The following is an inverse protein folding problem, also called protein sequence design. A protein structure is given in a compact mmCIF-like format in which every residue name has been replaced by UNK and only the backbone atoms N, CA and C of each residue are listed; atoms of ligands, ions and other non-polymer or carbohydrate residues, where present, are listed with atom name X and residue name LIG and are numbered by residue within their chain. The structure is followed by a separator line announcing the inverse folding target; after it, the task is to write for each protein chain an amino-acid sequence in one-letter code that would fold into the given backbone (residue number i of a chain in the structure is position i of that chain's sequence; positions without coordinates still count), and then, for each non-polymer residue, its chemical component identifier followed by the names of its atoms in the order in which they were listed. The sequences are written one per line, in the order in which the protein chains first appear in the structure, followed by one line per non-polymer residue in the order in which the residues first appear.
data_IF_775072929172
#
_entry.id   IF_775072929172
#
_cell.length_a   1.000
_cell.length_b   1.000
_cell.length_c   1.000
_cell.angle_alpha   90.00
_cell.angle_beta   90.00
_cell.angle_gamma   90.00
#
_symmetry.space_group_name_H-M   'P 1'
#
loop_
_entity.id
_entity.type
_entity.pdbx_description
1 polymer ?
2 non-polymer ?
3 non-polymer ?
4 non-polymer ?
5 non-polymer ?
6 non-polymer ?
7 non-polymer ?
8 non-polymer ?
9 water ?
#
# COMPACT_ATOMS: atom_id res chain seq x y z
N UNK A 14 20.94 12.18 -14.06
CA UNK A 14 19.95 11.17 -13.79
C UNK A 14 18.52 11.64 -14.01
N UNK A 15 17.57 11.05 -13.28
CA UNK A 15 16.15 11.38 -13.45
C UNK A 15 15.80 12.75 -12.89
N UNK A 16 16.48 13.16 -11.82
CA UNK A 16 16.18 14.45 -11.19
C UNK A 16 16.50 15.59 -12.17
N UNK A 17 17.60 15.45 -12.91
CA UNK A 17 17.93 16.43 -13.95
C UNK A 17 16.91 16.43 -15.07
N UNK A 18 16.62 15.23 -15.60
CA UNK A 18 15.62 15.04 -16.66
C UNK A 18 14.27 15.64 -16.23
N UNK A 19 13.90 15.45 -14.98
CA UNK A 19 12.67 16.07 -14.45
C UNK A 19 12.67 17.59 -14.61
N UNK A 20 13.78 18.23 -14.24
CA UNK A 20 13.89 19.68 -14.32
C UNK A 20 13.87 20.13 -15.78
N UNK A 21 14.69 19.46 -16.61
CA UNK A 21 14.73 19.75 -18.04
C UNK A 21 13.36 19.66 -18.67
N UNK A 22 12.65 18.58 -18.35
CA UNK A 22 11.35 18.33 -18.99
C UNK A 22 10.31 19.39 -18.61
N UNK A 23 10.27 19.79 -17.34
CA UNK A 23 9.26 20.76 -16.93
C UNK A 23 9.49 22.16 -17.53
N UNK A 24 10.73 22.48 -17.86
CA UNK A 24 11.07 23.79 -18.48
C UNK A 24 10.25 24.12 -19.72
N UNK A 25 10.09 23.16 -20.63
CA UNK A 25 9.41 23.43 -21.89
C UNK A 25 7.97 22.87 -21.97
N UNK A 26 7.57 22.12 -20.95
CA UNK A 26 6.21 21.58 -20.89
C UNK A 26 5.11 22.63 -21.11
N UNK A 27 4.08 22.26 -21.86
CA UNK A 27 2.89 23.10 -22.04
C UNK A 27 2.15 23.23 -20.70
N UNK A 28 1.22 24.22 -20.60
CA UNK A 28 0.47 24.34 -19.34
C UNK A 28 -0.26 23.05 -18.98
N UNK A 29 -0.46 22.77 -17.72
CA UNK A 29 -1.12 21.55 -17.30
C UNK A 29 -2.59 21.41 -17.75
N UNK A 30 -3.36 22.50 -17.71
CA UNK A 30 -4.75 22.60 -18.24
C UNK A 30 -5.51 21.35 -17.88
N UNK A 31 -5.56 21.05 -16.61
CA UNK A 31 -5.93 19.73 -16.17
C UNK A 31 -7.34 19.35 -16.61
N UNK A 32 -8.25 20.29 -16.58
CA UNK A 32 -9.62 19.98 -16.96
C UNK A 32 -9.71 19.61 -18.44
N UNK A 33 -8.92 20.31 -19.25
CA UNK A 33 -8.88 20.01 -20.68
C UNK A 33 -8.25 18.65 -20.90
N UNK A 34 -7.22 18.32 -20.12
CA UNK A 34 -6.57 17.03 -20.32
C UNK A 34 -7.49 15.91 -19.88
N UNK A 35 -8.18 16.10 -18.76
CA UNK A 35 -9.10 15.10 -18.25
C UNK A 35 -10.25 14.89 -19.25
N UNK A 36 -10.73 16.00 -19.82
CA UNK A 36 -11.82 15.93 -20.79
C UNK A 36 -11.51 15.06 -22.00
N UNK A 37 -10.28 15.10 -22.50
CA UNK A 37 -9.95 14.42 -23.76
C UNK A 37 -9.35 13.03 -23.57
N UNK A 38 -9.24 12.62 -22.31
CA UNK A 38 -8.62 11.34 -21.99
C UNK A 38 -9.46 10.15 -22.47
N UNK A 39 -8.81 9.23 -23.17
CA UNK A 39 -9.44 7.98 -23.58
C UNK A 39 -8.94 6.86 -22.70
N UNK A 40 -9.83 5.98 -22.24
CA UNK A 40 -9.40 4.96 -21.28
C UNK A 40 -8.39 3.94 -21.81
N UNK A 41 -8.28 3.77 -23.11
CA UNK A 41 -7.39 2.74 -23.63
C UNK A 41 -5.94 3.16 -23.81
N UNK A 42 -5.58 4.35 -23.33
CA UNK A 42 -4.25 4.92 -23.57
C UNK A 42 -3.56 5.35 -22.29
N UNK A 43 -2.23 5.31 -22.30
CA UNK A 43 -1.43 5.81 -21.16
C UNK A 43 -1.65 7.32 -21.04
N UNK A 44 -1.33 7.87 -19.87
CA UNK A 44 -1.67 9.27 -19.59
C UNK A 44 -0.73 10.25 -20.29
N UNK A 45 -1.21 11.47 -20.54
CA UNK A 45 -0.35 12.49 -21.14
C UNK A 45 0.76 12.84 -20.15
N UNK A 46 1.87 13.34 -20.69
CA UNK A 46 3.09 13.52 -19.91
C UNK A 46 2.89 14.10 -18.50
N UNK A 47 2.21 15.26 -18.39
CA UNK A 47 2.27 15.92 -17.07
C UNK A 47 1.63 15.14 -15.93
N UNK A 48 0.77 14.19 -16.25
CA UNK A 48 0.28 13.32 -15.18
C UNK A 48 1.42 12.57 -14.49
N UNK A 49 2.48 12.24 -15.24
CA UNK A 49 3.57 11.46 -14.70
C UNK A 49 4.77 12.32 -14.31
N UNK A 50 4.79 13.57 -14.74
CA UNK A 50 6.03 14.36 -14.61
C UNK A 50 5.87 15.73 -13.98
N UNK A 51 4.65 16.27 -13.92
CA UNK A 51 4.52 17.68 -13.53
C UNK A 51 4.30 17.85 -12.03
N UNK A 52 4.89 18.91 -11.46
CA UNK A 52 4.60 19.19 -10.05
C UNK A 52 3.15 19.66 -9.84
N UNK A 53 2.52 20.24 -10.86
CA UNK A 53 1.14 20.65 -10.72
C UNK A 53 0.24 19.45 -10.49
N UNK A 54 0.42 18.39 -11.27
CA UNK A 54 -0.45 17.23 -11.09
C UNK A 54 -0.10 16.52 -9.80
N UNK A 55 1.19 16.49 -9.46
CA UNK A 55 1.61 15.88 -8.23
C UNK A 55 0.94 16.54 -7.03
N UNK A 56 0.89 17.88 -7.02
CA UNK A 56 0.22 18.59 -5.95
C UNK A 56 -1.27 18.24 -5.84
N UNK A 57 -1.91 18.05 -6.98
CA UNK A 57 -3.32 17.64 -7.00
C UNK A 57 -3.48 16.20 -6.48
N UNK A 58 -2.54 15.32 -6.83
CA UNK A 58 -2.57 13.93 -6.38
C UNK A 58 -2.45 13.86 -4.86
N UNK A 59 -1.57 14.67 -4.28
CA UNK A 59 -1.46 14.75 -2.84
C UNK A 59 -2.76 15.29 -2.24
N UNK A 60 -3.17 16.47 -2.69
CA UNK A 60 -4.33 17.13 -2.07
C UNK A 60 -5.62 16.31 -2.20
N UNK A 61 -5.83 15.72 -3.36
CA UNK A 61 -7.13 15.15 -3.69
C UNK A 61 -7.23 13.63 -3.61
N UNK A 62 -6.07 12.96 -3.61
CA UNK A 62 -6.02 11.49 -3.55
C UNK A 62 -5.41 11.02 -2.22
N UNK A 63 -4.12 11.28 -2.03
CA UNK A 63 -3.48 10.77 -0.82
C UNK A 63 -3.96 11.39 0.50
N UNK A 64 -4.38 12.65 0.45
CA UNK A 64 -4.86 13.31 1.65
C UNK A 64 -6.36 13.12 1.86
N UNK A 65 -7.02 12.39 0.97
CA UNK A 65 -8.48 12.23 1.08
C UNK A 65 -8.96 10.79 1.25
N UNK A 66 -8.15 9.82 0.82
CA UNK A 66 -8.60 8.43 0.81
C UNK A 66 -7.99 7.67 1.99
N UNK A 67 -8.58 6.51 2.31
CA UNK A 67 -7.98 5.63 3.31
C UNK A 67 -6.69 5.02 2.76
N UNK A 68 -5.68 4.93 3.62
CA UNK A 68 -4.33 4.48 3.24
C UNK A 68 -3.84 3.42 4.20
N UNK A 69 -3.21 2.38 3.68
CA UNK A 69 -2.56 1.40 4.53
C UNK A 69 -1.31 1.99 5.16
N UNK A 70 -1.16 1.76 6.45
CA UNK A 70 -0.03 2.27 7.20
C UNK A 70 0.93 1.14 7.60
N UNK A 71 0.54 0.34 8.57
CA UNK A 71 1.36 -0.73 9.13
C UNK A 71 0.53 -1.88 9.67
N UNK A 72 1.14 -3.05 9.82
CA UNK A 72 0.40 -4.14 10.47
C UNK A 72 0.18 -3.86 11.95
N UNK A 73 -0.95 -4.26 12.51
CA UNK A 73 -1.22 -3.94 13.90
C UNK A 73 -0.23 -4.65 14.85
N UNK A 74 0.38 -5.73 14.38
CA UNK A 74 1.31 -6.48 15.23
C UNK A 74 2.57 -5.66 15.58
N UNK A 75 2.85 -4.61 14.82
CA UNK A 75 3.94 -3.70 15.21
C UNK A 75 3.59 -2.88 16.45
N UNK A 76 2.33 -2.87 16.82
CA UNK A 76 1.88 -2.14 18.00
C UNK A 76 1.33 -3.11 19.03
N UNK A 77 1.99 -4.25 19.18
CA UNK A 77 1.52 -5.30 20.09
C UNK A 77 1.65 -4.90 21.55
N UNK A 78 2.74 -4.18 21.87
CA UNK A 78 3.07 -3.89 23.25
C UNK A 78 2.43 -2.61 23.80
N UNK A 79 2.34 -2.54 25.12
CA UNK A 79 1.79 -1.35 25.79
C UNK A 79 2.69 -0.15 25.51
N UNK A 80 2.07 0.96 25.11
CA UNK A 80 2.81 2.19 24.84
C UNK A 80 3.66 2.15 23.59
N UNK A 81 3.45 1.12 22.77
CA UNK A 81 4.21 1.01 21.54
C UNK A 81 3.73 2.05 20.53
N UNK A 82 4.66 2.51 19.68
CA UNK A 82 4.29 3.47 18.66
C UNK A 82 5.12 3.22 17.41
N UNK A 83 4.64 3.77 16.31
CA UNK A 83 5.36 3.72 15.05
C UNK A 83 5.02 5.01 14.33
N UNK A 84 5.96 5.54 13.55
CA UNK A 84 5.75 6.80 12.86
C UNK A 84 5.90 6.59 11.36
N UNK A 85 5.21 7.41 10.58
CA UNK A 85 5.34 7.38 9.13
C UNK A 85 5.04 8.76 8.57
N UNK A 86 5.57 9.00 7.39
CA UNK A 86 5.36 10.27 6.71
C UNK A 86 4.44 9.95 5.55
N UNK A 87 3.38 10.74 5.41
CA UNK A 87 2.50 10.66 4.24
C UNK A 87 2.49 12.01 3.57
N UNK A 88 3.18 12.13 2.46
CA UNK A 88 3.37 13.44 1.87
C UNK A 88 4.15 14.29 2.86
N UNK A 89 3.56 15.41 3.28
CA UNK A 89 4.22 16.29 4.22
C UNK A 89 3.74 16.04 5.65
N UNK A 90 2.73 15.19 5.80
CA UNK A 90 2.25 14.84 7.13
C UNK A 90 3.17 13.87 7.85
N UNK A 91 3.44 14.15 9.12
CA UNK A 91 4.14 13.24 10.01
C UNK A 91 3.11 12.67 10.97
N UNK A 92 2.91 11.36 10.93
CA UNK A 92 1.86 10.69 11.72
C UNK A 92 2.49 9.77 12.74
N UNK A 93 1.96 9.74 13.96
CA UNK A 93 2.38 8.74 14.93
C UNK A 93 1.18 7.86 15.28
N UNK A 94 1.41 6.55 15.28
CA UNK A 94 0.34 5.59 15.58
C UNK A 94 0.76 4.92 16.89
N UNK A 95 -0.16 4.87 17.87
CA UNK A 95 0.23 4.41 19.21
C UNK A 95 -0.81 3.46 19.80
N UNK A 96 -0.36 2.51 20.63
CA UNK A 96 -1.30 1.72 21.41
C UNK A 96 -1.50 2.43 22.73
N UNK A 97 -2.73 2.87 22.98
CA UNK A 97 -3.03 3.66 24.18
C UNK A 97 -3.16 2.75 25.39
N UNK A 98 -3.33 3.38 26.56
CA UNK A 98 -3.40 2.64 27.82
C UNK A 98 -4.61 1.70 27.86
N UNK A 99 -5.66 2.03 27.11
CA UNK A 99 -6.88 1.22 27.13
C UNK A 99 -6.86 0.11 26.10
N UNK A 100 -5.72 -0.09 25.44
CA UNK A 100 -5.60 -1.14 24.45
C UNK A 100 -6.01 -0.76 23.03
N UNK A 101 -6.55 0.45 22.88
CA UNK A 101 -6.97 0.93 21.57
C UNK A 101 -5.76 1.44 20.81
N UNK A 102 -5.74 1.25 19.50
CA UNK A 102 -4.73 1.87 18.64
C UNK A 102 -5.28 3.15 18.06
N UNK A 103 -4.56 4.25 18.27
CA UNK A 103 -4.97 5.56 17.76
C UNK A 103 -3.82 6.19 16.99
N UNK A 104 -4.15 7.16 16.14
CA UNK A 104 -3.14 7.87 15.37
C UNK A 104 -3.29 9.36 15.62
N UNK A 105 -2.16 10.07 15.55
CA UNK A 105 -2.17 11.49 15.80
C UNK A 105 -1.21 12.16 14.87
N UNK A 106 -1.37 13.46 14.69
CA UNK A 106 -0.35 14.24 14.03
C UNK A 106 0.84 14.40 14.98
N UNK A 107 2.02 14.03 14.47
CA UNK A 107 3.26 14.07 15.25
C UNK A 107 3.81 15.52 15.21
N UNK A 108 3.03 16.44 15.77
CA UNK A 108 3.37 17.85 15.80
C UNK A 108 2.86 18.45 17.11
N UNK A 109 3.80 18.79 17.97
CA UNK A 109 3.51 19.41 19.25
C UNK A 109 2.65 20.69 19.12
N UNK A 110 1.64 20.81 19.97
CA UNK A 110 0.71 21.94 19.87
C UNK A 110 1.29 23.25 20.40
N UNK A 111 2.49 23.20 20.99
CA UNK A 111 3.14 24.40 21.43
C UNK A 111 3.70 25.14 20.21
N UNK A 112 4.86 24.69 19.73
CA UNK A 112 5.50 25.37 18.63
C UNK A 112 5.68 24.49 17.38
N UNK A 113 5.12 23.30 17.40
CA UNK A 113 5.06 22.48 16.18
C UNK A 113 5.97 21.27 16.10
N UNK A 114 6.93 21.14 17.02
CA UNK A 114 7.97 20.11 16.91
C UNK A 114 7.45 18.68 16.74
N UNK A 115 8.17 17.85 15.99
CA UNK A 115 7.97 16.42 16.10
C UNK A 115 8.07 16.04 17.57
N UNK A 116 7.25 15.08 17.97
CA UNK A 116 7.35 14.51 19.32
C UNK A 116 8.11 13.18 19.32
N UNK A 117 7.72 12.27 18.44
CA UNK A 117 8.41 10.98 18.32
C UNK A 117 9.35 11.02 17.14
N UNK A 118 10.64 10.90 17.39
CA UNK A 118 11.65 11.04 16.36
C UNK A 118 12.06 9.69 15.75
N UNK A 119 11.95 8.62 16.53
CA UNK A 119 12.25 7.27 16.06
C UNK A 119 11.10 6.68 15.25
N UNK A 120 11.45 5.77 14.35
CA UNK A 120 10.46 5.07 13.52
C UNK A 120 9.54 4.16 14.34
N UNK A 121 10.07 3.59 15.43
CA UNK A 121 9.27 2.75 16.33
C UNK A 121 9.85 2.83 17.74
N UNK A 122 9.01 2.56 18.74
CA UNK A 122 9.49 2.53 20.11
C UNK A 122 8.39 2.27 21.10
N UNK A 123 8.69 2.44 22.38
CA UNK A 123 7.67 2.39 23.42
C UNK A 123 7.88 3.57 24.34
N UNK A 124 6.77 4.12 24.82
CA UNK A 124 6.82 5.26 25.72
C UNK A 124 5.74 5.10 26.78
N UNK A 125 5.90 5.82 27.88
CA UNK A 125 4.85 5.92 28.89
C UNK A 125 3.91 7.05 28.51
N UNK A 126 4.50 8.19 28.16
CA UNK A 126 3.73 9.33 27.69
C UNK A 126 4.46 9.85 26.46
N UNK A 127 3.76 10.67 25.69
CA UNK A 127 4.38 11.37 24.56
C UNK A 127 4.92 12.70 25.07
N UNK A 128 6.25 12.82 25.14
CA UNK A 128 6.90 14.00 25.72
C UNK A 128 7.65 14.76 24.65
N UNK A 129 7.20 15.97 24.35
CA UNK A 129 7.92 16.77 23.37
C UNK A 129 9.37 17.04 23.76
N UNK A 130 10.32 16.76 22.85
CA UNK A 130 11.75 16.94 23.15
C UNK A 130 12.17 18.40 23.29
N UNK A 131 11.30 19.31 22.87
CA UNK A 131 11.65 20.72 22.86
C UNK A 131 11.47 21.34 24.26
N UNK A 132 10.24 21.41 24.73
CA UNK A 132 9.97 22.01 26.04
C UNK A 132 9.13 21.08 26.93
N UNK A 133 9.07 19.81 26.57
CA UNK A 133 8.45 18.76 27.39
C UNK A 133 6.96 18.86 27.70
N UNK A 134 6.18 19.55 26.87
CA UNK A 134 4.75 19.36 26.90
C UNK A 134 4.49 17.87 26.79
N UNK A 135 3.65 17.39 27.70
CA UNK A 135 3.50 15.97 27.89
C UNK A 135 2.06 15.57 27.61
N UNK A 136 1.91 14.59 26.73
CA UNK A 136 0.61 14.09 26.33
C UNK A 136 0.37 12.65 26.73
N UNK A 137 -0.86 12.35 27.09
CA UNK A 137 -1.31 11.00 27.30
C UNK A 137 -1.39 10.28 25.95
N UNK A 138 -1.43 8.97 25.96
CA UNK A 138 -1.44 8.16 24.77
C UNK A 138 -2.72 8.22 24.00
N UNK A 139 -3.69 8.93 24.54
CA UNK A 139 -4.88 9.26 23.80
C UNK A 139 -4.85 10.69 23.23
N UNK A 140 -3.72 11.34 23.32
CA UNK A 140 -3.57 12.67 22.76
C UNK A 140 -3.78 13.84 23.70
N UNK A 141 -4.37 13.59 24.86
CA UNK A 141 -4.65 14.68 25.80
C UNK A 141 -3.40 15.32 26.40
N UNK A 142 -3.35 16.65 26.37
CA UNK A 142 -2.26 17.39 27.00
C UNK A 142 -2.39 17.39 28.53
N UNK A 143 -1.49 16.72 29.23
CA UNK A 143 -1.62 16.57 30.68
C UNK A 143 -0.63 17.42 31.48
N UNK A 144 0.38 17.95 30.80
CA UNK A 144 1.29 18.88 31.46
C UNK A 144 1.96 19.79 30.44
N UNK A 145 1.90 21.09 30.72
CA UNK A 145 2.61 22.11 29.96
C UNK A 145 3.21 23.10 30.92
N UNK A 146 4.53 23.20 30.94
CA UNK A 146 5.20 24.00 31.98
C UNK A 146 5.03 25.50 31.83
N UNK A 147 4.69 26.16 32.94
CA UNK A 147 4.66 27.62 33.04
C UNK A 147 3.93 28.33 31.90
N UNK A 148 2.72 27.89 31.59
CA UNK A 148 1.92 28.51 30.52
C UNK A 148 0.91 29.55 31.02
N UNK A 149 0.91 29.81 32.33
CA UNK A 149 0.07 30.85 32.86
C UNK A 149 -1.32 30.37 33.22
N UNK A 150 -2.07 31.20 33.97
CA UNK A 150 -3.36 30.77 34.52
C UNK A 150 -4.46 30.72 33.48
N UNK A 151 -4.31 31.44 32.37
CA UNK A 151 -5.34 31.44 31.34
C UNK A 151 -5.10 30.45 30.19
N UNK A 152 -4.19 29.51 30.40
CA UNK A 152 -3.93 28.44 29.43
C UNK A 152 -4.94 27.30 29.60
N UNK A 153 -5.64 26.95 28.53
CA UNK A 153 -6.62 25.86 28.55
C UNK A 153 -6.06 24.66 27.79
N UNK A 154 -5.53 23.68 28.51
CA UNK A 154 -4.91 22.52 27.87
C UNK A 154 -5.87 21.70 27.02
N UNK A 155 -7.17 21.82 27.26
CA UNK A 155 -8.15 21.02 26.52
C UNK A 155 -8.24 21.45 25.07
N UNK A 156 -7.66 22.61 24.77
CA UNK A 156 -7.67 23.15 23.41
C UNK A 156 -6.41 22.70 22.68
N UNK A 157 -5.49 22.06 23.40
CA UNK A 157 -4.15 21.81 22.85
C UNK A 157 -3.68 20.35 22.97
N UNK A 158 -4.60 19.41 22.84
CA UNK A 158 -4.21 18.01 22.75
C UNK A 158 -3.73 17.72 21.33
N UNK A 159 -3.06 16.60 21.12
CA UNK A 159 -2.62 16.24 19.77
C UNK A 159 -3.79 16.09 18.81
N UNK A 160 -3.60 16.52 17.56
CA UNK A 160 -4.68 16.40 16.59
C UNK A 160 -4.81 14.96 16.12
N UNK A 161 -6.03 14.41 16.22
CA UNK A 161 -6.19 12.99 15.88
C UNK A 161 -6.14 12.76 14.38
N UNK A 162 -5.82 11.51 14.02
CA UNK A 162 -5.90 11.03 12.66
C UNK A 162 -6.83 9.83 12.62
N UNK A 163 -7.85 9.93 11.77
CA UNK A 163 -8.81 8.88 11.45
C UNK A 163 -8.10 7.54 11.21
N UNK A 164 -8.52 6.50 11.94
CA UNK A 164 -7.86 5.19 11.86
C UNK A 164 -8.86 4.02 11.90
N UNK A 165 -8.57 2.99 11.11
CA UNK A 165 -9.36 1.76 11.13
C UNK A 165 -8.44 0.56 11.25
N UNK A 166 -8.94 -0.53 11.81
CA UNK A 166 -8.20 -1.79 11.83
C UNK A 166 -8.85 -2.80 10.90
N UNK A 167 -8.22 -3.07 9.77
CA UNK A 167 -8.71 -4.03 8.80
C UNK A 167 -8.12 -5.40 9.12
N UNK A 168 -8.70 -6.08 10.11
CA UNK A 168 -8.35 -7.47 10.43
C UNK A 168 -6.86 -7.67 10.63
N UNK A 169 -6.26 -6.76 11.39
CA UNK A 169 -4.84 -6.83 11.70
C UNK A 169 -3.96 -5.88 10.90
N UNK A 170 -4.58 -5.08 10.02
CA UNK A 170 -3.84 -4.10 9.19
C UNK A 170 -4.38 -2.70 9.44
N UNK A 171 -3.49 -1.80 9.84
CA UNK A 171 -3.89 -0.46 10.24
C UNK A 171 -3.96 0.48 9.04
N UNK A 172 -5.13 1.11 8.87
CA UNK A 172 -5.38 2.08 7.80
C UNK A 172 -5.69 3.44 8.40
N UNK A 173 -5.27 4.51 7.70
CA UNK A 173 -5.50 5.85 8.20
C UNK A 173 -6.06 6.73 7.09
N UNK A 174 -6.65 7.86 7.50
CA UNK A 174 -7.17 8.80 6.53
C UNK A 174 -6.95 10.21 7.06
N UNK A 175 -6.33 11.05 6.24
CA UNK A 175 -5.91 12.38 6.67
C UNK A 175 -7.01 13.44 6.53
N UNK A 176 -8.14 13.05 5.96
CA UNK A 176 -9.26 13.98 5.83
C UNK A 176 -10.12 14.06 7.10
N UNK A 177 -10.67 15.24 7.37
CA UNK A 177 -11.64 15.41 8.46
C UNK A 177 -12.98 14.78 8.07
N UNK A 178 -13.14 14.50 6.77
CA UNK A 178 -14.34 13.85 6.25
C UNK A 178 -14.01 12.61 5.42
N UNK A 179 -13.56 11.55 6.10
CA UNK A 179 -13.10 10.35 5.39
C UNK A 179 -14.22 9.69 4.61
N UNK A 180 -13.87 9.05 3.49
CA UNK A 180 -14.87 8.30 2.75
C UNK A 180 -15.27 7.03 3.49
N UNK A 181 -16.23 6.32 2.91
CA UNK A 181 -16.71 5.09 3.52
C UNK A 181 -15.63 4.01 3.50
N UNK A 182 -15.26 3.50 4.68
CA UNK A 182 -14.32 2.38 4.77
C UNK A 182 -15.05 1.07 5.02
N UNK A 183 -16.26 1.18 5.53
CA UNK A 183 -16.98 0.03 6.06
C UNK A 183 -17.38 -0.99 5.00
N UNK A 184 -17.69 -0.52 3.79
CA UNK A 184 -18.06 -1.41 2.69
C UNK A 184 -16.89 -2.31 2.33
N UNK A 185 -15.70 -1.71 2.23
CA UNK A 185 -14.47 -2.45 1.96
C UNK A 185 -14.17 -3.40 3.12
N UNK A 186 -14.22 -2.89 4.34
CA UNK A 186 -13.87 -3.69 5.52
C UNK A 186 -14.76 -4.93 5.63
N UNK A 187 -16.06 -4.71 5.54
CA UNK A 187 -17.03 -5.81 5.48
C UNK A 187 -16.81 -6.82 4.38
N UNK A 188 -16.43 -6.34 3.20
CA UNK A 188 -16.19 -7.26 2.10
C UNK A 188 -14.92 -8.08 2.32
N UNK A 189 -13.89 -7.43 2.85
CA UNK A 189 -12.57 -8.05 2.93
C UNK A 189 -12.46 -9.06 4.06
N UNK A 190 -13.17 -8.81 5.16
CA UNK A 190 -13.03 -9.62 6.37
C UNK A 190 -13.01 -11.14 6.18
N UNK A 191 -13.97 -11.70 5.41
CA UNK A 191 -13.97 -13.16 5.25
C UNK A 191 -12.67 -13.68 4.64
N UNK A 192 -12.09 -12.91 3.72
CA UNK A 192 -10.86 -13.30 3.07
C UNK A 192 -9.66 -13.15 4.01
N UNK A 193 -9.66 -12.10 4.81
CA UNK A 193 -8.49 -11.76 5.63
C UNK A 193 -8.45 -12.51 6.96
N UNK A 194 -9.61 -12.72 7.55
CA UNK A 194 -9.67 -13.23 8.92
C UNK A 194 -8.98 -14.59 9.05
N UNK A 195 -8.98 -15.36 7.96
CA UNK A 195 -8.41 -16.71 7.99
C UNK A 195 -6.88 -16.67 7.99
N UNK A 196 -6.31 -15.49 7.84
CA UNK A 196 -4.86 -15.34 7.92
C UNK A 196 -4.38 -14.98 9.32
N UNK A 197 -5.32 -14.73 10.23
CA UNK A 197 -4.99 -14.45 11.64
C UNK A 197 -3.88 -13.40 11.78
N UNK A 198 -4.03 -12.28 11.10
CA UNK A 198 -2.94 -11.29 11.04
C UNK A 198 -2.65 -10.66 12.41
N UNK A 199 -3.64 -10.66 13.29
CA UNK A 199 -3.41 -10.15 14.63
C UNK A 199 -2.37 -11.00 15.38
N UNK A 200 -2.19 -12.25 14.93
CA UNK A 200 -1.18 -13.15 15.52
C UNK A 200 0.12 -13.20 14.72
N UNK A 201 0.36 -12.20 13.88
CA UNK A 201 1.59 -12.19 13.09
C UNK A 201 2.70 -11.49 13.83
N UNK A 202 3.91 -11.61 13.30
CA UNK A 202 4.99 -10.66 13.61
C UNK A 202 5.60 -10.22 12.30
N UNK A 203 6.28 -9.08 12.31
CA UNK A 203 7.05 -8.67 11.14
C UNK A 203 8.38 -9.43 11.12
N UNK A 204 8.57 -10.29 10.12
CA UNK A 204 9.82 -11.03 9.93
C UNK A 204 10.90 -10.17 9.22
N UNK A 205 10.46 -9.25 8.37
CA UNK A 205 11.40 -8.43 7.59
C UNK A 205 10.63 -7.26 6.99
N UNK A 206 11.32 -6.13 6.82
CA UNK A 206 10.74 -5.01 6.09
C UNK A 206 11.79 -4.50 5.10
N UNK A 207 11.36 -4.16 3.90
CA UNK A 207 12.23 -3.55 2.91
C UNK A 207 11.59 -2.25 2.42
N UNK A 208 12.34 -1.17 2.46
CA UNK A 208 11.82 0.10 1.96
C UNK A 208 12.73 0.52 0.83
N UNK A 209 12.16 0.77 -0.35
CA UNK A 209 12.94 1.28 -1.46
C UNK A 209 12.30 2.52 -2.07
N UNK A 210 13.13 3.35 -2.69
CA UNK A 210 12.61 4.47 -3.44
C UNK A 210 12.79 4.13 -4.91
N UNK A 211 11.70 4.17 -5.65
CA UNK A 211 11.74 4.01 -7.09
C UNK A 211 11.64 5.38 -7.74
N UNK A 212 12.54 5.66 -8.67
CA UNK A 212 12.50 6.96 -9.34
C UNK A 212 11.47 6.98 -10.47
N UNK A 213 10.20 6.79 -10.10
CA UNK A 213 9.11 7.03 -11.03
C UNK A 213 7.89 7.49 -10.26
N UNK A 214 6.98 8.15 -10.96
CA UNK A 214 5.73 8.64 -10.41
C UNK A 214 4.95 7.48 -9.80
N UNK A 215 4.18 7.76 -8.77
CA UNK A 215 3.45 6.72 -8.03
C UNK A 215 2.50 5.98 -8.98
N UNK A 216 2.01 6.67 -10.00
CA UNK A 216 1.07 6.02 -10.91
C UNK A 216 1.81 5.02 -11.80
N UNK A 217 3.07 5.30 -12.10
CA UNK A 217 3.86 4.33 -12.88
C UNK A 217 4.16 3.07 -12.08
N UNK A 218 4.33 3.22 -10.77
CA UNK A 218 4.52 2.08 -9.90
C UNK A 218 3.24 1.23 -9.95
N UNK A 219 2.08 1.87 -9.87
CA UNK A 219 0.81 1.13 -9.91
C UNK A 219 0.52 0.49 -11.26
N UNK A 220 0.74 1.21 -12.37
CA UNK A 220 0.53 0.64 -13.70
C UNK A 220 1.40 -0.59 -13.92
N UNK A 221 2.66 -0.51 -13.47
CA UNK A 221 3.54 -1.66 -13.50
C UNK A 221 3.01 -2.82 -12.67
N UNK A 222 2.51 -2.50 -11.48
CA UNK A 222 1.98 -3.52 -10.60
C UNK A 222 0.77 -4.24 -11.17
N UNK A 223 -0.03 -3.52 -11.94
CA UNK A 223 -1.32 -4.07 -12.37
C UNK A 223 -1.28 -4.85 -13.69
N UNK A 224 -0.08 -5.26 -14.10
CA UNK A 224 0.07 -6.16 -15.25
C UNK A 224 1.22 -7.14 -15.14
N UNK A 225 1.08 -8.31 -15.77
CA UNK A 225 2.22 -9.21 -15.97
C UNK A 225 2.69 -9.32 -17.41
N UNK A 226 2.32 -8.31 -18.19
CA UNK A 226 2.79 -8.16 -19.56
C UNK A 226 4.32 -8.10 -19.56
N UNK A 227 4.90 -7.58 -18.47
CA UNK A 227 6.35 -7.42 -18.39
C UNK A 227 7.06 -8.58 -17.70
N UNK A 228 6.29 -9.52 -17.17
CA UNK A 228 6.85 -10.46 -16.21
C UNK A 228 7.78 -11.54 -16.76
N UNK A 229 7.42 -12.16 -17.89
CA UNK A 229 8.24 -13.24 -18.42
C UNK A 229 9.65 -12.81 -18.75
N UNK A 230 9.82 -11.61 -19.34
CA UNK A 230 11.16 -11.11 -19.64
C UNK A 230 11.92 -10.55 -18.44
N UNK A 231 11.19 -10.11 -17.41
CA UNK A 231 11.83 -9.31 -16.37
C UNK A 231 11.90 -9.93 -14.98
N UNK A 232 11.16 -11.03 -14.75
CA UNK A 232 11.08 -11.61 -13.42
C UNK A 232 11.36 -13.11 -13.38
N UNK A 233 12.62 -13.52 -13.58
CA UNK A 233 12.89 -14.96 -13.58
C UNK A 233 12.52 -15.64 -12.26
N UNK A 234 12.81 -15.01 -11.12
CA UNK A 234 12.52 -15.65 -9.84
C UNK A 234 11.02 -15.76 -9.60
N UNK A 235 10.31 -14.66 -9.78
CA UNK A 235 8.86 -14.64 -9.59
C UNK A 235 8.12 -15.64 -10.48
N UNK A 236 8.55 -15.74 -11.74
CA UNK A 236 7.86 -16.60 -12.71
C UNK A 236 7.88 -18.08 -12.35
N UNK A 237 8.74 -18.46 -11.40
CA UNK A 237 8.76 -19.82 -10.94
C UNK A 237 7.51 -20.19 -10.16
N UNK A 238 6.88 -19.19 -9.53
CA UNK A 238 5.75 -19.44 -8.65
C UNK A 238 4.47 -18.64 -9.00
N UNK A 239 4.63 -17.49 -9.66
CA UNK A 239 3.49 -16.63 -10.02
C UNK A 239 3.14 -16.80 -11.50
N UNK A 240 1.88 -17.15 -11.80
CA UNK A 240 1.51 -17.41 -13.20
C UNK A 240 1.45 -16.16 -14.08
N UNK A 241 1.72 -16.33 -15.37
CA UNK A 241 1.70 -15.21 -16.31
C UNK A 241 0.31 -14.95 -16.88
N UNK A 242 -0.63 -15.86 -16.60
CA UNK A 242 -1.97 -15.80 -17.15
C UNK A 242 -2.60 -14.46 -16.80
N UNK A 243 -2.96 -13.67 -17.83
CA UNK A 243 -3.55 -12.34 -17.66
C UNK A 243 -4.77 -12.30 -16.73
N UNK A 244 -5.50 -13.40 -16.64
CA UNK A 244 -6.68 -13.45 -15.79
C UNK A 244 -6.30 -13.34 -14.33
N UNK A 245 -5.11 -13.83 -13.99
CA UNK A 245 -4.63 -13.75 -12.63
C UNK A 245 -4.31 -12.32 -12.21
N UNK A 246 -3.44 -11.67 -12.98
CA UNK A 246 -3.00 -10.31 -12.69
C UNK A 246 -4.12 -9.28 -12.85
N UNK A 247 -4.97 -9.46 -13.87
CA UNK A 247 -5.88 -8.41 -14.29
C UNK A 247 -7.29 -8.47 -13.72
N UNK A 248 -8.24 -7.95 -14.49
CA UNK A 248 -9.62 -7.85 -14.04
C UNK A 248 -10.62 -8.40 -15.06
N UNK A 249 -10.16 -9.25 -15.98
CA UNK A 249 -11.06 -9.87 -16.94
C UNK A 249 -12.05 -10.82 -16.27
N UNK A 250 -11.70 -11.27 -15.06
CA UNK A 250 -12.58 -12.12 -14.25
C UNK A 250 -13.86 -11.40 -13.83
N UNK A 251 -13.83 -10.07 -13.85
CA UNK A 251 -14.99 -9.27 -13.46
C UNK A 251 -16.17 -9.47 -14.40
N UNK A 252 -15.88 -9.78 -15.65
CA UNK A 252 -16.91 -10.03 -16.64
C UNK A 252 -17.30 -11.50 -16.72
N UNK A 253 -16.50 -12.34 -16.08
CA UNK A 253 -16.73 -13.78 -16.08
C UNK A 253 -15.47 -14.58 -15.79
N UNK A 254 -15.60 -15.63 -14.98
CA UNK A 254 -14.45 -16.43 -14.57
C UNK A 254 -14.28 -17.67 -15.44
N UNK A 255 -13.05 -17.94 -15.87
CA UNK A 255 -12.76 -19.15 -16.63
C UNK A 255 -13.07 -20.41 -15.80
N UNK A 256 -13.17 -21.55 -16.47
CA UNK A 256 -13.52 -22.78 -15.78
C UNK A 256 -12.38 -23.23 -14.88
N UNK A 257 -11.15 -23.11 -15.38
CA UNK A 257 -9.98 -23.48 -14.61
C UNK A 257 -9.88 -22.67 -13.32
N UNK A 258 -10.05 -21.35 -13.43
CA UNK A 258 -9.99 -20.48 -12.25
C UNK A 258 -11.12 -20.75 -11.26
N UNK A 259 -12.33 -20.90 -11.78
CA UNK A 259 -13.46 -21.15 -10.90
C UNK A 259 -13.27 -22.46 -10.13
N UNK A 260 -12.67 -23.43 -10.80
CA UNK A 260 -12.34 -24.70 -10.17
C UNK A 260 -11.39 -24.48 -8.99
N UNK A 261 -10.45 -23.55 -9.13
CA UNK A 261 -9.58 -23.23 -8.01
C UNK A 261 -10.33 -22.55 -6.88
N UNK A 262 -11.16 -21.56 -7.20
CA UNK A 262 -11.98 -20.86 -6.22
C UNK A 262 -12.81 -21.89 -5.45
N UNK A 263 -13.33 -22.88 -6.16
CA UNK A 263 -14.18 -23.89 -5.54
C UNK A 263 -13.41 -24.82 -4.61
N UNK A 264 -12.20 -25.22 -4.99
CA UNK A 264 -11.36 -26.00 -4.09
C UNK A 264 -11.14 -25.25 -2.78
N UNK A 265 -10.83 -23.95 -2.87
CA UNK A 265 -10.65 -23.15 -1.67
C UNK A 265 -11.88 -23.02 -0.83
N UNK A 266 -13.00 -22.74 -1.48
CA UNK A 266 -14.21 -22.45 -0.76
C UNK A 266 -14.89 -23.71 -0.21
N UNK A 267 -14.76 -24.83 -0.92
CA UNK A 267 -15.20 -26.12 -0.37
C UNK A 267 -14.47 -26.41 0.93
N UNK A 268 -13.22 -25.95 0.98
CA UNK A 268 -12.39 -26.12 2.16
C UNK A 268 -12.58 -25.03 3.19
N UNK A 269 -13.52 -24.11 2.94
CA UNK A 269 -13.84 -23.07 3.91
C UNK A 269 -13.00 -21.79 3.82
N UNK A 270 -12.28 -21.64 2.70
CA UNK A 270 -11.39 -20.50 2.52
C UNK A 270 -11.90 -19.61 1.40
N UNK A 271 -12.42 -18.44 1.72
CA UNK A 271 -13.02 -17.58 0.71
C UNK A 271 -12.01 -17.19 -0.35
N UNK A 272 -12.41 -17.27 -1.62
CA UNK A 272 -11.52 -17.10 -2.75
C UNK A 272 -12.07 -16.25 -3.88
N UNK A 273 -13.40 -16.21 -3.98
CA UNK A 273 -14.00 -15.74 -5.18
C UNK A 273 -13.63 -14.29 -5.47
N UNK A 274 -13.31 -14.02 -6.71
CA UNK A 274 -12.96 -12.69 -7.19
C UNK A 274 -14.09 -11.71 -6.90
N UNK A 275 -13.76 -10.62 -6.22
CA UNK A 275 -14.70 -9.51 -5.97
C UNK A 275 -14.04 -8.16 -6.25
N UNK A 276 -14.70 -7.31 -7.04
CA UNK A 276 -14.16 -5.99 -7.37
C UNK A 276 -15.14 -4.90 -6.93
N UNK A 277 -14.62 -3.88 -6.24
CA UNK A 277 -15.43 -2.75 -5.78
C UNK A 277 -16.26 -2.18 -6.91
N UNK A 278 -17.43 -1.64 -6.56
CA UNK A 278 -18.28 -1.00 -7.54
C UNK A 278 -17.55 0.13 -8.23
N UNK A 279 -16.77 0.89 -7.44
CA UNK A 279 -16.04 2.05 -7.97
C UNK A 279 -14.59 1.70 -8.36
N UNK A 280 -14.22 0.44 -8.20
CA UNK A 280 -12.95 -0.07 -8.69
C UNK A 280 -11.77 0.17 -7.74
N UNK A 281 -12.06 0.68 -6.54
CA UNK A 281 -10.97 1.05 -5.61
C UNK A 281 -10.18 -0.17 -5.09
N UNK A 282 -10.86 -1.29 -4.96
CA UNK A 282 -10.26 -2.47 -4.37
C UNK A 282 -10.74 -3.77 -4.98
N UNK A 283 -9.92 -4.81 -4.86
CA UNK A 283 -10.23 -6.12 -5.42
C UNK A 283 -9.62 -7.17 -4.52
N UNK A 284 -10.36 -8.25 -4.28
CA UNK A 284 -9.83 -9.42 -3.61
C UNK A 284 -10.07 -10.64 -4.47
N UNK A 285 -9.08 -11.53 -4.54
CA UNK A 285 -9.20 -12.80 -5.24
C UNK A 285 -8.11 -13.78 -4.77
N UNK A 286 -8.47 -15.04 -4.51
CA UNK A 286 -7.44 -16.03 -4.18
C UNK A 286 -7.06 -16.86 -5.41
N UNK A 287 -5.87 -16.61 -5.94
CA UNK A 287 -5.48 -17.10 -7.24
C UNK A 287 -4.53 -18.27 -7.07
N UNK A 288 -4.54 -19.21 -8.03
CA UNK A 288 -3.61 -20.34 -8.00
C UNK A 288 -2.20 -19.89 -8.33
N UNK A 289 -1.21 -20.54 -7.73
CA UNK A 289 0.18 -20.32 -8.13
C UNK A 289 0.48 -21.20 -9.32
N UNK A 290 1.64 -21.05 -9.94
CA UNK A 290 1.96 -21.85 -11.11
C UNK A 290 2.29 -23.23 -10.73
N UNK A 291 2.03 -24.17 -11.63
CA UNK A 291 2.58 -25.50 -11.54
C UNK A 291 2.24 -26.03 -10.17
N UNK A 292 3.21 -26.57 -9.49
CA UNK A 292 2.98 -27.14 -8.19
C UNK A 292 3.46 -26.23 -7.04
N UNK A 293 3.71 -24.97 -7.31
CA UNK A 293 4.23 -24.06 -6.29
C UNK A 293 3.26 -23.81 -5.19
N UNK A 294 3.77 -23.66 -3.98
CA UNK A 294 2.96 -23.37 -2.82
C UNK A 294 3.19 -21.97 -2.24
N UNK A 295 4.32 -21.37 -2.58
CA UNK A 295 4.73 -20.11 -1.97
C UNK A 295 5.72 -19.37 -2.86
N UNK A 296 5.99 -18.11 -2.53
CA UNK A 296 6.94 -17.32 -3.30
C UNK A 296 8.37 -17.61 -2.88
N UNK A 297 8.85 -18.80 -3.26
CA UNK A 297 10.23 -19.19 -2.98
C UNK A 297 10.93 -19.71 -4.25
N UNK A 298 12.24 -19.86 -4.17
CA UNK A 298 13.00 -20.33 -5.32
C UNK A 298 12.65 -21.79 -5.60
N UNK A 299 12.36 -22.57 -4.55
CA UNK A 299 11.97 -23.97 -4.75
C UNK A 299 10.46 -24.22 -4.79
N UNK A 300 9.68 -23.17 -4.53
CA UNK A 300 8.25 -23.24 -4.65
C UNK A 300 7.54 -23.79 -3.42
N UNK A 301 8.30 -24.33 -2.48
CA UNK A 301 7.71 -24.85 -1.25
C UNK A 301 7.45 -23.73 -0.25
N UNK A 302 6.69 -24.03 0.81
CA UNK A 302 6.41 -23.05 1.87
C UNK A 302 7.71 -22.45 2.43
N UNK A 303 7.73 -21.15 2.64
CA UNK A 303 8.89 -20.49 3.25
C UNK A 303 8.93 -20.73 4.75
N UNK A 304 7.76 -20.86 5.37
CA UNK A 304 7.68 -20.98 6.82
C UNK A 304 6.92 -22.24 7.18
N UNK A 305 7.49 -23.04 8.08
CA UNK A 305 6.92 -24.33 8.41
C UNK A 305 5.74 -24.21 9.39
N UNK A 306 5.70 -23.10 10.11
CA UNK A 306 4.62 -22.77 11.04
C UNK A 306 3.77 -21.70 10.36
N UNK A 307 2.59 -22.08 9.87
CA UNK A 307 1.79 -21.19 9.02
C UNK A 307 1.16 -20.01 9.76
N UNK A 308 0.98 -18.91 9.03
CA UNK A 308 0.28 -17.74 9.55
C UNK A 308 -1.16 -17.87 9.10
N UNK A 309 -2.03 -18.29 10.03
CA UNK A 309 -3.44 -18.43 9.71
C UNK A 309 -3.87 -19.88 9.48
N UNK A 310 -5.10 -20.05 9.02
CA UNK A 310 -5.73 -21.37 8.91
C UNK A 310 -6.20 -21.69 7.49
N UNK A 311 -5.52 -21.12 6.50
CA UNK A 311 -5.86 -21.33 5.10
C UNK A 311 -5.76 -22.80 4.68
N UNK A 312 -6.77 -23.27 3.97
CA UNK A 312 -6.79 -24.60 3.40
C UNK A 312 -7.43 -24.56 2.01
N UNK A 313 -6.97 -25.40 1.08
CA UNK A 313 -5.92 -26.44 1.15
C UNK A 313 -4.53 -25.80 1.07
N UNK A 314 -3.46 -26.61 1.21
CA UNK A 314 -2.10 -26.06 1.16
C UNK A 314 -1.73 -25.38 -0.16
N UNK A 315 -2.39 -25.76 -1.26
CA UNK A 315 -2.16 -25.09 -2.52
C UNK A 315 -3.28 -24.11 -2.84
N UNK A 316 -3.84 -23.49 -1.80
CA UNK A 316 -4.84 -22.44 -1.97
C UNK A 316 -4.33 -21.23 -2.76
N UNK A 317 -3.01 -21.11 -2.87
CA UNK A 317 -2.42 -20.05 -3.66
C UNK A 317 -2.36 -18.71 -2.95
N UNK A 318 -2.48 -17.65 -3.73
CA UNK A 318 -2.29 -16.30 -3.21
C UNK A 318 -3.54 -15.43 -3.19
N UNK A 319 -3.89 -14.92 -2.01
CA UNK A 319 -4.95 -13.93 -1.87
C UNK A 319 -4.36 -12.60 -2.30
N UNK A 320 -4.76 -12.15 -3.47
CA UNK A 320 -4.41 -10.82 -3.95
C UNK A 320 -5.40 -9.78 -3.44
N UNK A 321 -4.88 -8.68 -2.91
CA UNK A 321 -5.77 -7.60 -2.49
C UNK A 321 -5.07 -6.30 -2.85
N UNK A 322 -5.75 -5.47 -3.63
CA UNK A 322 -5.30 -4.09 -3.81
C UNK A 322 -6.35 -3.14 -3.27
N UNK A 323 -5.90 -1.98 -2.80
CA UNK A 323 -6.78 -0.91 -2.37
C UNK A 323 -6.08 0.38 -2.76
N UNK A 324 -6.58 1.05 -3.79
CA UNK A 324 -5.95 2.29 -4.27
C UNK A 324 -6.21 3.44 -3.30
N UNK A 325 -5.21 4.33 -3.13
CA UNK A 325 -3.94 4.42 -3.84
C UNK A 325 -2.76 3.82 -3.09
N UNK A 326 -2.97 3.18 -1.95
CA UNK A 326 -1.85 2.92 -1.06
C UNK A 326 -1.27 1.50 -1.03
N UNK A 327 -2.01 0.49 -1.49
CA UNK A 327 -1.54 -0.85 -1.15
C UNK A 327 -1.93 -2.00 -2.08
N UNK A 328 -0.96 -2.89 -2.33
CA UNK A 328 -1.27 -4.22 -2.85
C UNK A 328 -0.69 -5.25 -1.88
N UNK A 329 -1.20 -6.47 -1.91
CA UNK A 329 -0.90 -7.42 -0.86
C UNK A 329 -0.99 -8.84 -1.40
N UNK A 330 -0.23 -9.75 -0.81
CA UNK A 330 -0.29 -11.17 -1.18
C UNK A 330 -0.37 -11.94 0.13
N UNK A 331 -1.47 -12.66 0.34
CA UNK A 331 -1.58 -13.42 1.57
C UNK A 331 -1.55 -14.91 1.20
N UNK A 332 -0.48 -15.59 1.60
CA UNK A 332 -0.28 -16.99 1.22
C UNK A 332 -0.65 -17.88 2.40
N UNK A 333 -0.72 -19.20 2.18
CA UNK A 333 -1.03 -20.04 3.34
C UNK A 333 0.03 -19.96 4.43
N UNK A 334 1.30 -19.82 4.08
CA UNK A 334 2.35 -19.88 5.10
C UNK A 334 2.78 -18.53 5.67
N UNK A 335 2.76 -17.49 4.82
CA UNK A 335 3.12 -16.15 5.28
C UNK A 335 2.39 -15.15 4.41
N UNK A 336 2.52 -13.88 4.73
CA UNK A 336 1.85 -12.83 3.97
C UNK A 336 2.82 -11.69 3.70
N UNK A 337 2.52 -10.91 2.67
CA UNK A 337 3.33 -9.74 2.28
C UNK A 337 2.40 -8.57 2.04
N UNK A 338 2.71 -7.43 2.65
CA UNK A 338 1.96 -6.22 2.38
C UNK A 338 2.91 -5.26 1.68
N UNK A 339 2.35 -4.44 0.79
CA UNK A 339 3.13 -3.42 0.06
C UNK A 339 2.43 -2.10 0.26
N UNK A 340 3.19 -1.07 0.64
CA UNK A 340 2.65 0.27 0.84
C UNK A 340 3.32 1.22 -0.14
N UNK A 341 2.50 1.97 -0.89
CA UNK A 341 2.97 2.92 -1.92
C UNK A 341 2.76 4.33 -1.39
N UNK A 342 3.85 5.11 -1.29
CA UNK A 342 3.73 6.46 -0.78
C UNK A 342 4.48 7.43 -1.69
N UNK A 343 3.85 8.56 -2.01
CA UNK A 343 4.44 9.49 -2.98
C UNK A 343 5.60 10.28 -2.37
N UNK A 344 6.70 10.43 -3.11
CA UNK A 344 7.83 11.20 -2.59
C UNK A 344 8.01 12.52 -3.35
N UNK A 345 7.85 12.48 -4.67
CA UNK A 345 7.94 13.66 -5.52
C UNK A 345 7.27 13.26 -6.84
N UNK A 346 7.16 14.18 -7.81
CA UNK A 346 6.51 13.77 -9.07
C UNK A 346 7.16 12.55 -9.73
N UNK A 347 8.47 12.39 -9.55
CA UNK A 347 9.17 11.26 -10.15
C UNK A 347 9.83 10.32 -9.14
N UNK A 348 9.30 10.29 -7.91
CA UNK A 348 9.78 9.37 -6.87
C UNK A 348 8.66 8.78 -6.01
N UNK A 349 8.78 7.50 -5.69
CA UNK A 349 7.75 6.79 -4.93
C UNK A 349 8.42 5.83 -3.95
N UNK A 350 7.98 5.86 -2.70
CA UNK A 350 8.47 4.92 -1.71
C UNK A 350 7.60 3.65 -1.68
N UNK A 351 8.24 2.50 -1.82
CA UNK A 351 7.50 1.23 -1.69
C UNK A 351 8.03 0.47 -0.50
N UNK A 352 7.14 0.10 0.42
CA UNK A 352 7.52 -0.60 1.63
C UNK A 352 6.91 -1.98 1.61
N UNK A 353 7.76 -2.99 1.61
CA UNK A 353 7.29 -4.38 1.60
C UNK A 353 7.51 -4.98 2.97
N UNK A 354 6.46 -5.60 3.53
CA UNK A 354 6.55 -6.14 4.87
C UNK A 354 6.22 -7.62 4.78
N UNK A 355 7.12 -8.47 5.29
CA UNK A 355 6.87 -9.92 5.39
C UNK A 355 6.29 -10.22 6.77
N UNK A 356 5.11 -10.84 6.82
CA UNK A 356 4.46 -11.21 8.07
C UNK A 356 4.49 -12.72 8.20
N UNK A 357 4.92 -13.20 9.37
CA UNK A 357 4.90 -14.62 9.65
C UNK A 357 4.22 -14.85 10.99
N UNK A 358 3.92 -16.10 11.33
CA UNK A 358 3.32 -16.35 12.62
C UNK A 358 4.25 -15.86 13.73
N UNK A 359 3.67 -15.28 14.78
CA UNK A 359 4.45 -14.66 15.84
C UNK A 359 5.37 -15.63 16.57
N UNK A 360 5.07 -16.92 16.49
CA UNK A 360 5.87 -17.98 17.11
C UNK A 360 6.80 -18.69 16.13
N UNK A 361 6.79 -18.26 14.87
CA UNK A 361 7.72 -18.80 13.90
C UNK A 361 9.10 -18.27 14.27
N UNK A 362 10.09 -19.15 14.35
CA UNK A 362 11.44 -18.79 14.79
C UNK A 362 12.43 -18.70 13.62
N UNK A 363 13.07 -17.54 13.48
CA UNK A 363 14.05 -17.37 12.40
C UNK A 363 15.22 -18.32 12.63
N UNK A 364 15.53 -19.13 11.63
CA UNK A 364 16.62 -20.09 11.71
C UNK A 364 16.13 -21.48 12.01
N UNK A 365 14.87 -21.58 12.45
CA UNK A 365 14.26 -22.87 12.76
C UNK A 365 13.06 -23.15 11.86
N UNK A 366 12.08 -22.25 11.89
CA UNK A 366 10.86 -22.40 11.10
C UNK A 366 10.96 -21.72 9.74
N UNK A 367 11.88 -20.78 9.61
CA UNK A 367 12.10 -20.14 8.33
C UNK A 367 13.53 -19.61 8.23
N UNK A 368 13.97 -19.43 7.00
CA UNK A 368 15.27 -18.83 6.72
C UNK A 368 15.03 -17.45 6.11
N UNK A 369 15.69 -16.43 6.62
CA UNK A 369 15.44 -15.07 6.16
C UNK A 369 15.68 -14.87 4.66
N UNK A 370 16.79 -15.40 4.14
CA UNK A 370 17.08 -15.30 2.71
C UNK A 370 16.03 -16.05 1.88
N UNK A 371 15.73 -17.28 2.29
CA UNK A 371 14.75 -18.05 1.55
C UNK A 371 13.36 -17.39 1.55
N UNK A 372 12.97 -16.80 2.68
CA UNK A 372 11.70 -16.11 2.81
C UNK A 372 11.58 -14.89 1.93
N UNK A 373 12.68 -14.16 1.77
CA UNK A 373 12.60 -12.81 1.19
C UNK A 373 13.22 -12.62 -0.19
N UNK A 374 14.07 -13.56 -0.62
CA UNK A 374 14.84 -13.34 -1.83
C UNK A 374 14.01 -13.11 -3.09
N UNK A 375 12.90 -13.83 -3.23
CA UNK A 375 12.11 -13.71 -4.44
C UNK A 375 11.56 -12.29 -4.62
N UNK A 376 10.93 -11.76 -3.58
CA UNK A 376 10.33 -10.43 -3.71
C UNK A 376 11.33 -9.28 -3.60
N UNK A 377 12.44 -9.52 -2.90
CA UNK A 377 13.52 -8.52 -2.95
C UNK A 377 13.99 -8.37 -4.38
N UNK A 378 14.24 -9.49 -5.06
CA UNK A 378 14.64 -9.46 -6.46
C UNK A 378 13.57 -8.82 -7.34
N UNK A 379 12.33 -9.27 -7.17
CA UNK A 379 11.22 -8.77 -7.98
C UNK A 379 11.04 -7.26 -7.84
N UNK A 380 11.07 -6.78 -6.60
CA UNK A 380 10.94 -5.34 -6.37
C UNK A 380 12.08 -4.57 -7.07
N UNK A 381 13.29 -5.11 -7.00
CA UNK A 381 14.42 -4.46 -7.67
C UNK A 381 14.23 -4.42 -9.19
N UNK A 382 13.68 -5.49 -9.75
CA UNK A 382 13.43 -5.55 -11.19
C UNK A 382 12.33 -4.58 -11.58
N UNK A 383 11.28 -4.51 -10.77
CA UNK A 383 10.18 -3.57 -10.98
C UNK A 383 10.69 -2.12 -10.90
N UNK A 384 11.50 -1.85 -9.89
CA UNK A 384 12.08 -0.52 -9.77
C UNK A 384 12.86 -0.11 -11.03
N UNK A 385 13.71 -1.01 -11.53
CA UNK A 385 14.47 -0.70 -12.75
C UNK A 385 13.53 -0.42 -13.93
N UNK A 386 12.47 -1.21 -14.03
CA UNK A 386 11.51 -1.06 -15.11
C UNK A 386 10.77 0.27 -15.03
N UNK A 387 10.37 0.63 -13.82
CA UNK A 387 9.59 1.82 -13.59
C UNK A 387 10.49 3.01 -13.85
N UNK A 388 11.75 2.91 -13.45
CA UNK A 388 12.65 4.04 -13.60
C UNK A 388 12.98 4.27 -15.06
N UNK A 389 13.13 3.17 -15.80
CA UNK A 389 13.42 3.27 -17.22
C UNK A 389 12.21 3.85 -17.98
N UNK A 390 11.02 3.40 -17.56
CA UNK A 390 9.78 3.91 -18.13
C UNK A 390 9.68 5.43 -17.88
N UNK A 391 9.93 5.84 -16.64
CA UNK A 391 9.89 7.26 -16.25
C UNK A 391 10.83 8.13 -17.10
N UNK A 392 12.01 7.62 -17.40
CA UNK A 392 12.99 8.41 -18.13
C UNK A 392 12.56 8.68 -19.56
N UNK A 393 11.98 7.67 -20.21
CA UNK A 393 11.44 7.85 -21.54
C UNK A 393 10.27 8.80 -21.55
N UNK A 394 9.42 8.70 -20.53
CA UNK A 394 8.23 9.51 -20.45
C UNK A 394 8.61 10.98 -20.30
N UNK A 395 9.76 11.22 -19.68
CA UNK A 395 10.21 12.59 -19.52
C UNK A 395 10.56 13.27 -20.84
N UNK A 396 10.74 12.50 -21.91
CA UNK A 396 10.98 13.14 -23.20
C UNK A 396 9.80 13.97 -23.68
N UNK A 397 10.07 15.18 -24.23
CA UNK A 397 8.94 15.94 -24.78
C UNK A 397 8.31 15.24 -25.99
N UNK A 398 8.97 14.20 -26.51
CA UNK A 398 8.39 13.45 -27.63
C UNK A 398 7.43 12.37 -27.17
N UNK A 399 7.42 12.07 -25.87
CA UNK A 399 6.49 11.07 -25.34
C UNK A 399 5.04 11.43 -25.65
N UNK A 400 4.28 10.46 -26.17
CA UNK A 400 2.84 10.64 -26.32
C UNK A 400 2.15 9.38 -25.83
N UNK A 401 0.88 9.51 -25.40
CA UNK A 401 0.17 8.31 -24.96
C UNK A 401 0.23 7.19 -26.01
N UNK A 402 0.31 5.96 -25.52
CA UNK A 402 0.25 4.79 -26.38
C UNK A 402 -0.83 3.86 -25.87
N UNK A 403 -1.18 2.87 -26.71
CA UNK A 403 -2.35 2.04 -26.37
C UNK A 403 -2.02 0.91 -25.43
N UNK A 404 -2.84 0.69 -24.41
CA UNK A 404 -2.63 -0.47 -23.55
C UNK A 404 -3.08 -1.74 -24.29
N UNK A 405 -2.44 -2.86 -23.98
CA UNK A 405 -2.94 -4.14 -24.50
C UNK A 405 -4.27 -4.53 -23.85
N UNK A 406 -5.32 -4.75 -24.67
CA UNK A 406 -6.59 -5.12 -24.04
C UNK A 406 -6.49 -6.44 -23.28
N UNK A 407 -5.70 -7.37 -23.81
CA UNK A 407 -5.60 -8.70 -23.22
C UNK A 407 -4.65 -8.80 -22.04
N UNK A 408 -3.60 -7.98 -22.06
CA UNK A 408 -2.52 -8.07 -21.09
C UNK A 408 -2.53 -6.93 -20.08
N UNK A 409 -3.21 -5.84 -20.43
CA UNK A 409 -3.19 -4.65 -19.56
C UNK A 409 -4.56 -4.14 -19.11
N UNK A 410 -5.54 -5.04 -19.07
CA UNK A 410 -6.87 -4.65 -18.59
C UNK A 410 -6.82 -4.04 -17.18
N UNK A 411 -5.96 -4.57 -16.33
CA UNK A 411 -5.81 -4.09 -14.97
C UNK A 411 -5.17 -2.70 -14.90
N UNK A 412 -4.34 -2.39 -15.89
CA UNK A 412 -3.74 -1.05 -15.94
C UNK A 412 -4.81 -0.03 -16.28
N UNK A 413 -5.62 -0.34 -17.30
CA UNK A 413 -6.72 0.57 -17.64
C UNK A 413 -7.64 0.77 -16.46
N UNK A 414 -7.85 -0.32 -15.70
CA UNK A 414 -8.75 -0.27 -14.57
C UNK A 414 -8.22 0.71 -13.53
N UNK A 415 -6.93 0.64 -13.27
CA UNK A 415 -6.35 1.57 -12.29
C UNK A 415 -6.42 3.02 -12.81
N UNK A 416 -6.05 3.23 -14.06
CA UNK A 416 -6.00 4.58 -14.61
C UNK A 416 -7.41 5.18 -14.60
N UNK A 417 -8.43 4.38 -14.95
CA UNK A 417 -9.81 4.84 -14.80
C UNK A 417 -10.20 5.26 -13.38
N UNK A 418 -9.79 4.47 -12.39
CA UNK A 418 -10.10 4.79 -11.00
C UNK A 418 -9.44 6.12 -10.62
N UNK A 419 -8.18 6.27 -11.03
CA UNK A 419 -7.43 7.49 -10.74
C UNK A 419 -8.08 8.73 -11.37
N UNK A 420 -8.39 8.64 -12.65
CA UNK A 420 -8.96 9.77 -13.37
C UNK A 420 -10.34 10.14 -12.82
N UNK A 421 -11.16 9.14 -12.51
CA UNK A 421 -12.47 9.37 -11.94
C UNK A 421 -12.35 10.04 -10.57
N UNK A 422 -11.41 9.56 -9.77
CA UNK A 422 -11.21 10.12 -8.43
C UNK A 422 -10.78 11.59 -8.51
N UNK A 423 -9.88 11.89 -9.44
CA UNK A 423 -9.43 13.25 -9.63
C UNK A 423 -10.56 14.14 -10.17
N UNK A 424 -11.28 13.65 -11.17
CA UNK A 424 -12.43 14.38 -11.70
C UNK A 424 -13.42 14.75 -10.60
N UNK A 425 -13.76 13.79 -9.75
CA UNK A 425 -14.74 14.01 -8.70
C UNK A 425 -14.24 15.05 -7.70
N UNK A 426 -12.94 14.99 -7.39
CA UNK A 426 -12.35 15.87 -6.41
C UNK A 426 -12.28 17.31 -6.91
N UNK A 427 -12.10 17.47 -8.21
CA UNK A 427 -12.03 18.78 -8.84
C UNK A 427 -13.41 19.38 -9.16
N UNK A 428 -14.46 18.59 -8.97
CA UNK A 428 -15.82 19.01 -9.34
C UNK A 428 -16.33 20.16 -8.46
#
# INVERSE_FOLDING_TARGET
MHHHHHHSSGVDLGTENLYFQSMMTANPTSIHQRLDRRLSGFSLEQPFYTSPEVYALDLQHIFYKQWLYAVPVCQLAKAGSYTTLRVGAYEVVIVRSRDGEVRAFHNSCRHRGSLICKARQGQVAKLVCPYHQWTYELDGKLIWANDMGPDFDASKYGLKPVNLRNLDGLIYICLSDTPPDFQTFAQLARPYLEVHDLKDAKVAFTSTIIEKGNWKLVWENNRECYHCSSNHPALCRSFPLDPEVAGVQADGGVSKKLQAHFDRCEAAGTPAQFVLAGDGQYRLARMPLQEKALSYTMDGKAAVSRHLGRVAPPDAGTLLMFHYPSTWNHFLPDHSLTFRVMPISPTETEVTTTWLVHKDAVEGVDYDLKRLTEVWIATNDEDREIVETNQQGILSPAYVPGPYSPGQESGVMQFVDWYAASLERALAPRQVAAE
#
